data_IF_037112067307
#
_entry.id   IF_037112067307
#
_cell.length_a   1.000
_cell.length_b   1.000
_cell.length_c   1.000
_cell.angle_alpha   90.00
_cell.angle_beta   90.00
_cell.angle_gamma   90.00
#
_symmetry.space_group_name_H-M   'P 1'
#
loop_
_entity.id
_entity.type
_entity.pdbx_description
1 polymer ?
#
# COMPACT_ATOMS: atom_id res chain seq x y z
N UNK A 1 5.58 -17.54 -27.93
CA UNK A 1 4.21 -17.85 -26.97
C UNK A 1 5.14 -17.18 -25.91
N UNK A 2 5.20 -15.76 -25.02
CA UNK A 2 6.07 -15.47 -24.12
C UNK A 2 5.69 -16.26 -22.97
N UNK A 3 6.53 -16.56 -22.18
CA UNK A 3 6.50 -16.77 -20.84
C UNK A 3 5.65 -15.61 -20.34
N UNK A 4 4.72 -15.44 -19.82
CA UNK A 4 4.07 -14.90 -18.94
C UNK A 4 4.77 -15.33 -17.54
N UNK A 5 5.48 -14.28 -17.30
CA UNK A 5 6.19 -14.45 -16.08
C UNK A 5 5.23 -14.45 -15.03
N UNK A 6 4.58 -15.09 -14.17
CA UNK A 6 3.60 -15.50 -13.39
C UNK A 6 4.21 -14.56 -12.21
N UNK A 7 5.61 -14.58 -11.57
CA UNK A 7 6.33 -13.44 -10.77
C UNK A 7 6.19 -12.05 -11.25
N UNK A 8 5.79 -11.30 -10.90
CA UNK A 8 5.91 -10.08 -11.25
C UNK A 8 6.81 -9.42 -9.81
N UNK A 9 8.32 -8.89 -10.16
CA UNK A 9 8.90 -7.79 -9.54
C UNK A 9 9.37 -6.34 -9.78
N UNK A 10 9.48 -6.10 -8.63
CA UNK A 10 10.00 -4.78 -8.09
C UNK A 10 10.70 -3.66 -7.41
N UNK A 11 10.89 -2.22 -7.60
CA UNK A 11 11.06 -1.26 -6.44
C UNK A 11 9.93 -0.90 -5.63
N UNK A 12 10.85 -0.83 -4.17
CA UNK A 12 9.69 0.17 -3.39
C UNK A 12 9.68 1.42 -3.20
N UNK A 13 9.61 2.40 -2.95
CA UNK A 13 9.81 4.02 -2.70
C UNK A 13 8.20 4.74 -3.10
N UNK A 14 8.76 6.09 -3.35
CA UNK A 14 8.38 7.10 -3.95
C UNK A 14 9.34 7.61 -5.48
N UNK A 15 8.54 8.18 -6.27
CA UNK A 15 9.28 9.02 -7.34
C UNK A 15 10.34 9.90 -6.94
N UNK A 16 11.60 10.19 -6.89
CA UNK A 16 12.42 11.24 -6.14
C UNK A 16 12.05 12.54 -6.80
N UNK A 17 12.19 13.52 -6.28
CA UNK A 17 11.76 14.94 -6.47
C UNK A 17 12.35 14.93 -7.75
N UNK A 18 11.75 16.05 -8.66
CA UNK A 18 12.43 16.70 -9.27
C UNK A 18 12.29 15.70 -10.91
N UNK A 19 11.99 14.78 -10.51
CA UNK A 19 11.89 13.93 -11.30
C UNK A 19 9.99 13.28 -11.92
N UNK A 20 9.77 13.46 -13.13
CA UNK A 20 8.06 12.97 -13.40
C UNK A 20 7.88 11.97 -13.61
N UNK A 21 6.35 11.42 -13.17
CA UNK A 21 5.94 10.18 -13.04
C UNK A 21 5.82 9.28 -14.24
N UNK A 22 6.02 10.11 -15.40
CA UNK A 22 6.60 9.42 -16.62
C UNK A 22 7.52 8.77 -16.80
N UNK A 23 8.65 9.72 -16.75
CA UNK A 23 10.40 9.30 -16.50
C UNK A 23 10.54 8.29 -15.48
N UNK A 24 9.87 8.33 -14.55
CA UNK A 24 10.33 7.54 -13.85
C UNK A 24 9.64 5.84 -13.78
N UNK A 25 8.64 5.40 -14.35
CA UNK A 25 8.02 4.57 -14.87
C UNK A 25 8.60 3.80 -16.06
N UNK A 26 8.93 4.83 -16.86
CA UNK A 26 10.09 4.88 -18.20
C UNK A 26 10.99 3.88 -17.71
N UNK A 27 11.77 4.50 -16.52
CA UNK A 27 13.41 3.92 -16.12
C UNK A 27 13.21 2.72 -15.43
N UNK A 28 12.09 2.35 -15.06
CA UNK A 28 11.26 1.08 -14.08
C UNK A 28 11.00 0.22 -15.24
N UNK A 29 10.51 0.48 -16.33
CA UNK A 29 10.26 -0.49 -17.83
C UNK A 29 11.63 -0.67 -18.32
N UNK A 30 12.50 0.35 -18.27
CA UNK A 30 13.42 -0.23 -19.74
C UNK A 30 14.65 -1.00 -18.36
N UNK A 31 14.85 -1.05 -17.10
CA UNK A 31 15.25 -2.11 -16.24
C UNK A 31 14.59 -3.26 -16.16
N UNK A 32 13.38 -4.00 -16.64
CA UNK A 32 12.34 -4.53 -16.76
C UNK A 32 11.57 -5.18 -15.30
N UNK A 33 11.27 -3.72 -14.83
CA UNK A 33 10.96 -3.86 -13.59
C UNK A 33 9.10 -4.06 -13.92
N UNK A 34 8.11 -4.93 -13.55
CA UNK A 34 6.78 -5.02 -13.77
C UNK A 34 5.69 -5.22 -12.33
N UNK A 35 6.63 -4.86 -11.49
CA UNK A 35 5.40 -3.97 -10.08
C UNK A 35 6.35 -2.79 -9.22
N UNK A 36 5.79 -2.28 -8.68
CA UNK A 36 5.76 -1.17 -7.56
C UNK A 36 5.39 -1.29 -6.45
N UNK A 37 5.87 -1.05 -5.02
CA UNK A 37 5.18 -0.71 -4.36
C UNK A 37 6.01 0.49 -3.86
N UNK A 38 4.48 1.66 -3.78
CA UNK A 38 3.97 3.13 -3.25
C UNK A 38 4.37 2.87 -1.42
N UNK A 39 5.26 3.73 -0.97
CA UNK A 39 5.26 3.60 0.29
C UNK A 39 5.05 4.44 0.80
N UNK A 40 3.92 4.93 1.66
CA UNK A 40 3.50 5.72 2.34
C UNK A 40 4.07 5.71 3.72
N UNK A 41 4.95 5.11 4.03
CA UNK A 41 5.83 4.81 5.67
C UNK A 41 5.52 5.93 6.49
N UNK A 42 5.93 7.21 6.39
CA UNK A 42 5.98 8.62 7.53
C UNK A 42 4.43 9.26 7.13
N UNK A 43 3.96 9.31 6.02
CA UNK A 43 2.95 10.64 5.66
C UNK A 43 2.19 9.86 4.65
N UNK A 44 1.46 10.76 4.39
CA UNK A 44 0.54 10.76 2.63
C UNK A 44 0.75 11.55 1.85
N UNK A 45 2.47 11.85 1.17
CA UNK A 45 2.24 13.03 -0.08
C UNK A 45 1.46 13.06 -0.72
N UNK A 46 0.78 11.89 -1.29
CA UNK A 46 0.33 12.13 -2.59
C UNK A 46 -1.44 12.12 -2.48
N UNK A 47 -2.39 12.65 -2.98
CA UNK A 47 -3.54 12.97 -2.92
C UNK A 47 -3.98 11.99 -4.30
N UNK A 48 -5.47 11.58 -4.13
CA UNK A 48 -6.30 10.80 -4.99
C UNK A 48 -6.22 10.53 -6.60
N UNK A 49 -6.13 12.55 -6.98
CA UNK A 49 -6.00 12.76 -8.12
C UNK A 49 -4.52 12.30 -8.62
N UNK A 50 -3.54 12.32 -7.78
CA UNK A 50 -1.95 12.06 -8.08
C UNK A 50 -1.71 10.35 -8.21
N UNK A 51 -2.25 9.77 -7.80
CA UNK A 51 -2.77 8.53 -7.48
C UNK A 51 -3.32 7.89 -8.65
N UNK A 52 -4.58 8.16 -9.10
CA UNK A 52 -4.76 8.08 -10.33
C UNK A 52 -4.51 8.38 -11.68
N UNK A 53 -3.82 9.71 -11.52
CA UNK A 53 -2.78 9.85 -13.12
C UNK A 53 -1.71 8.37 -12.96
N UNK A 54 -1.00 8.72 -11.83
CA UNK A 54 0.18 7.75 -11.70
C UNK A 54 0.00 6.33 -12.13
N UNK A 55 -1.13 5.93 -11.82
CA UNK A 55 -1.75 4.62 -11.68
C UNK A 55 -2.09 3.99 -13.23
N UNK A 56 -2.57 5.31 -14.11
CA UNK A 56 -2.77 4.77 -15.51
C UNK A 56 -1.65 4.97 -16.23
N UNK A 57 -0.49 5.65 -15.83
CA UNK A 57 0.86 5.91 -16.52
C UNK A 57 1.52 4.34 -16.54
N UNK A 58 1.22 3.79 -15.03
CA UNK A 58 2.20 2.78 -14.82
C UNK A 58 1.32 1.13 -15.52
N UNK A 59 -0.16 1.71 -15.70
CA UNK A 59 -0.90 0.41 -16.25
C UNK A 59 -0.50 0.52 -17.71
N UNK A 60 0.01 1.79 -18.45
CA UNK A 60 0.73 2.14 -19.61
C UNK A 60 1.58 0.76 -19.83
N UNK A 61 2.53 0.59 -18.71
CA UNK A 61 4.00 -0.01 -18.89
C UNK A 61 3.61 -1.33 -18.35
N UNK A 62 2.70 -1.83 -17.93
CA UNK A 62 2.32 -3.41 -17.79
C UNK A 62 3.18 -3.58 -16.17
N UNK A 63 3.13 -2.24 -15.37
CA UNK A 63 3.96 -2.20 -13.58
C UNK A 63 2.67 -2.10 -13.31
N UNK A 64 2.53 -3.40 -12.50
CA UNK A 64 1.53 -3.73 -11.05
C UNK A 64 1.66 -2.81 -9.85
N UNK A 65 0.85 -1.72 -9.52
CA UNK A 65 1.07 -0.86 -8.37
C UNK A 65 0.71 -1.85 -6.60
N UNK A 66 1.07 -1.79 -5.46
CA UNK A 66 0.55 -1.91 -4.72
C UNK A 66 1.04 -0.63 -3.39
N UNK A 67 0.51 -0.60 -2.25
CA UNK A 67 0.95 0.55 -1.54
C UNK A 67 1.85 -0.06 0.06
N UNK A 68 2.70 0.45 0.47
CA UNK A 68 2.35 0.21 1.69
C UNK A 68 2.15 1.23 2.33
N UNK A 69 1.27 1.01 3.76
CA UNK A 69 0.42 1.80 4.94
C UNK A 69 1.86 2.43 6.01
N UNK A 70 1.58 3.52 6.00
CA UNK A 70 2.49 3.85 7.57
C UNK A 70 2.88 2.95 8.65
N UNK A 71 4.38 3.23 8.69
CA UNK A 71 4.64 2.70 10.21
C UNK A 71 4.27 2.42 11.28
N UNK A 72 3.50 3.41 11.58
CA UNK A 72 2.84 3.55 13.20
C UNK A 72 1.45 3.34 12.62
N UNK A 73 0.91 2.84 11.45
CA UNK A 73 -0.32 2.20 11.39
C UNK A 73 -0.57 0.81 11.59
N UNK A 74 -0.34 0.88 13.11
CA UNK A 74 -0.49 -0.74 13.62
C UNK A 74 -2.06 -1.17 14.18
N UNK A 75 -2.36 -2.25 13.78
CA UNK A 75 -3.90 -3.33 14.18
C UNK A 75 -4.11 -2.95 15.76
N UNK A 76 -3.12 -3.50 16.65
CA UNK A 76 -2.31 -4.02 18.22
C UNK A 76 -2.11 -2.80 18.93
N UNK A 77 -2.86 -1.31 18.40
CA UNK A 77 -2.82 -0.27 18.97
C UNK A 77 -3.59 -0.37 20.40
N UNK A 78 -3.44 -0.22 21.45
CA UNK A 78 -4.21 -0.06 22.58
C UNK A 78 -5.00 0.85 23.37
N UNK A 79 -4.59 1.87 22.91
CA UNK A 79 -5.14 3.70 23.02
C UNK A 79 -6.29 3.63 22.08
N UNK A 80 -7.44 3.74 22.54
CA UNK A 80 -8.53 3.68 21.79
C UNK A 80 -8.61 4.99 20.42
N UNK A 81 -8.16 6.07 21.62
CA UNK A 81 -7.84 7.09 19.73
C UNK A 81 -6.92 7.18 18.68
N UNK A 82 -5.65 6.75 19.34
CA UNK A 82 -5.02 6.45 18.19
C UNK A 82 -4.84 4.73 17.75
N UNK A 83 -5.96 3.35 18.12
CA UNK A 83 -6.27 2.62 17.41
C UNK A 83 -7.24 3.08 16.46
N UNK A 84 -7.95 4.08 16.31
CA UNK A 84 -8.96 4.57 15.87
C UNK A 84 -8.42 5.74 14.52
N UNK A 85 -7.10 6.28 14.71
CA UNK A 85 -6.32 6.54 13.51
C UNK A 85 -5.41 6.26 13.15
N UNK A 86 -5.38 4.52 13.54
CA UNK A 86 -4.25 3.41 12.99
C UNK A 86 -5.12 2.94 11.61
N UNK A 87 -6.27 2.48 12.27
CA UNK A 87 -7.50 1.95 11.16
C UNK A 87 -7.58 3.39 9.87
N UNK A 88 -7.88 4.46 10.32
CA UNK A 88 -8.26 5.16 9.88
C UNK A 88 -7.01 5.74 8.11
N UNK A 89 -5.84 5.34 8.76
CA UNK A 89 -4.28 5.59 7.79
C UNK A 89 -4.48 4.70 6.90
N UNK A 90 -4.93 2.75 7.68
CA UNK A 90 -5.15 1.97 6.62
C UNK A 90 -5.68 2.13 5.99
N UNK A 91 -7.51 2.64 6.14
CA UNK A 91 -8.40 2.75 5.33
C UNK A 91 -7.97 3.87 4.36
N UNK A 92 -7.33 5.10 4.02
CA UNK A 92 -6.77 6.13 3.71
C UNK A 92 -6.06 5.22 2.58
N UNK A 93 -4.65 4.41 3.06
CA UNK A 93 -3.80 3.39 2.13
C UNK A 93 -5.12 2.85 0.97
N UNK A 94 -5.84 1.71 1.38
CA UNK A 94 -6.43 1.25 0.97
C UNK A 94 -6.95 2.12 -0.29
N UNK A 95 -8.07 3.36 -0.31
CA UNK A 95 -8.13 4.42 -0.76
C UNK A 95 -7.31 5.07 -1.56
N UNK A 96 -6.17 5.07 -1.26
CA UNK A 96 -5.21 5.61 -2.33
C UNK A 96 -4.65 4.40 -3.66
N UNK A 97 -4.70 2.89 -2.86
CA UNK A 97 -3.93 2.01 -3.42
C UNK A 97 -5.09 1.76 -4.91
N UNK A 98 -6.29 2.07 -4.26
CA UNK A 98 -7.76 1.60 -5.06
C UNK A 98 -7.91 2.55 -6.23
N UNK A 99 -7.31 4.00 -6.17
CA UNK A 99 -7.32 4.41 -7.14
C UNK A 99 -6.36 5.08 -7.91
N UNK A 100 -4.89 3.94 -7.57
CA UNK A 100 -4.11 4.02 -8.77
C UNK A 100 -4.53 2.71 -9.15
N UNK A 101 -5.69 1.70 -9.28
CA UNK A 101 -5.77 0.64 -9.75
C UNK A 101 -4.57 -0.72 -8.84
N UNK A 102 -4.14 -0.47 -7.79
CA UNK A 102 -3.11 -1.40 -6.88
C UNK A 102 -4.60 -2.53 -5.95
N UNK A 103 -4.06 -3.53 -6.11
CA UNK A 103 -5.01 -4.68 -5.76
C UNK A 103 -4.13 -5.19 -4.09
N UNK A 104 -3.25 -4.66 -3.92
CA UNK A 104 -2.77 -4.82 -2.48
C UNK A 104 -2.24 -3.69 -1.82
N UNK A 105 -2.88 -3.67 -0.40
CA UNK A 105 -1.96 -2.95 0.56
C UNK A 105 -1.43 -3.70 2.07
N UNK A 106 -0.19 -3.20 1.94
CA UNK A 106 0.76 -3.50 2.56
C UNK A 106 0.86 -3.04 4.19
N UNK A 107 0.23 -3.60 5.19
CA UNK A 107 0.00 -3.12 6.68
C UNK A 107 0.94 -4.28 7.59
N UNK A 108 1.57 -3.41 8.62
CA UNK A 108 2.03 -4.46 9.68
C UNK A 108 0.87 -4.28 10.76
N UNK A 109 0.72 -5.38 11.00
CA UNK A 109 -0.12 -5.99 12.13
C UNK A 109 0.29 -5.86 13.51
N UNK A 110 1.44 -5.36 13.94
CA UNK A 110 1.57 -4.92 14.83
C UNK A 110 2.39 -6.06 16.04
N UNK A 111 2.19 -5.73 17.24
CA UNK A 111 2.92 -6.41 17.96
C UNK A 111 2.69 -6.99 19.12
N UNK A 112 2.85 -7.94 19.77
CA UNK A 112 2.02 -8.98 20.86
C UNK A 112 2.03 -8.30 22.14
N UNK A 113 3.43 -7.30 22.36
CA UNK A 113 3.25 -7.15 23.76
C UNK A 113 2.64 -7.91 25.14
N UNK A 114 2.23 -7.74 25.82
CA UNK A 114 1.57 -8.86 26.71
C UNK A 114 0.61 -10.03 26.81
N UNK A 115 0.11 -9.26 25.52
CA UNK A 115 -1.38 -10.17 24.87
C UNK A 115 -0.73 -12.00 24.54
N UNK A 116 -1.13 -12.89 24.87
CA UNK A 116 -1.14 -14.07 24.43
C UNK A 116 -1.52 -13.84 22.93
N UNK A 117 -1.30 -15.13 22.17
CA UNK A 117 -1.45 -15.04 20.34
C UNK A 117 -3.04 -15.38 19.75
N UNK A 118 -3.77 -15.74 21.06
CA UNK A 118 -4.93 -15.99 20.38
C UNK A 118 -5.76 -14.34 20.49
N UNK A 119 -5.60 -13.79 21.55
CA UNK A 119 -5.89 -12.18 21.38
C UNK A 119 -5.34 -11.02 20.76
N UNK A 120 -4.17 -11.54 19.98
CA UNK A 120 -3.20 -10.78 18.77
C UNK A 120 -4.25 -11.07 17.91
N UNK A 121 -4.82 -12.33 17.63
CA UNK A 121 -4.99 -13.07 16.62
C UNK A 121 -7.06 -12.69 16.11
N UNK A 122 -7.40 -12.06 17.35
CA UNK A 122 -8.71 -12.30 17.65
C UNK A 122 -8.51 -10.59 17.07
N UNK A 123 -7.96 -9.90 18.12
CA UNK A 123 -7.83 -8.41 17.85
C UNK A 123 -7.92 -7.49 16.56
N UNK A 124 -6.47 -8.46 15.83
CA UNK A 124 -6.75 -8.43 14.08
C UNK A 124 -7.33 -8.40 13.20
N UNK A 125 -7.52 -9.58 13.60
CA UNK A 125 -8.80 -10.25 12.81
C UNK A 125 -10.61 -9.61 12.80
N UNK A 126 -10.69 -8.81 13.81
CA UNK A 126 -11.74 -7.70 13.89
C UNK A 126 -11.41 -6.53 13.37
N UNK A 127 -10.01 -5.79 13.26
CA UNK A 127 -9.39 -4.48 12.77
C UNK A 127 -9.72 -5.18 11.23
N UNK A 128 -9.61 -6.29 10.71
CA UNK A 128 -9.30 -7.13 9.04
C UNK A 128 -10.87 -6.90 8.34
N UNK A 129 -11.60 -7.04 10.00
CA UNK A 129 -12.54 -7.39 9.07
C UNK A 129 -13.58 -6.01 9.02
N UNK A 130 -13.03 -4.86 9.95
CA UNK A 130 -13.78 -3.55 10.05
C UNK A 130 -13.07 -3.10 8.30
N UNK A 131 -11.86 -2.73 8.29
CA UNK A 131 -11.15 -2.90 7.18
C UNK A 131 -11.77 -3.67 6.07
N UNK A 132 -12.47 -4.38 5.84
CA UNK A 132 -12.90 -5.04 4.98
C UNK A 132 -14.11 -4.34 4.35
N UNK A 133 -15.42 -4.36 5.11
CA UNK A 133 -15.95 -3.27 4.72
C UNK A 133 -15.87 -2.32 4.47
N UNK A 134 -14.62 -1.49 4.14
CA UNK A 134 -14.64 -0.24 3.74
C UNK A 134 -14.04 -0.53 2.23
N UNK A 135 -14.02 -1.75 1.36
CA UNK A 135 -13.64 -1.89 0.07
C UNK A 135 -14.66 -1.87 -0.94
N UNK A 136 -15.66 -1.29 -0.54
CA UNK A 136 -16.79 -0.83 -2.05
C UNK A 136 -17.15 0.54 -1.83
#
# INVERSE_FOLDING_TARGET
>A
MELQNPVRYGYSGLPPEGVTDEEFLDGLADEGYTAMELSFVHDFPWKKPRCTAFGKLAAERDISLSVHAPFFAMLTVDDEERSRKCVHAIEHSMKLSQAMGGTVTVVHPGHSRDRTSEEIFDLVRSRLDYLASKTT
#
